data_IF_235273930652
#
_entry.id   IF_235273930652
#
_cell.length_a   1.000
_cell.length_b   1.000
_cell.length_c   1.000
_cell.angle_alpha   90.00
_cell.angle_beta   90.00
_cell.angle_gamma   90.00
#
_symmetry.space_group_name_H-M   'P 1'
#
loop_
_entity.id
_entity.type
_entity.pdbx_description
1 polymer ?
#
# COMPACT_ATOMS: atom_id res chain seq x y z
N UNK A 1 12.33 -21.04 5.52
CA UNK A 1 12.79 -21.44 6.83
C UNK A 1 13.11 -23.20 5.67
N UNK A 2 14.34 -23.51 6.25
CA UNK A 2 15.13 -24.49 5.18
C UNK A 2 14.48 -26.19 5.83
N UNK A 3 13.97 -26.56 4.90
CA UNK A 3 13.04 -27.80 4.97
C UNK A 3 13.36 -29.18 5.91
N UNK A 4 12.68 -29.22 6.85
CA UNK A 4 12.87 -30.23 8.00
C UNK A 4 12.95 -31.59 7.32
N UNK A 5 13.75 -32.25 7.43
CA UNK A 5 13.83 -33.84 7.14
C UNK A 5 12.88 -34.43 6.98
N UNK A 6 12.08 -34.61 6.24
CA UNK A 6 10.92 -35.60 6.50
C UNK A 6 11.10 -37.13 7.57
N UNK A 7 12.43 -37.62 7.76
CA UNK A 7 12.40 -38.77 8.46
C UNK A 7 12.94 -38.43 9.96
N UNK A 8 13.09 -36.67 9.89
CA UNK A 8 13.69 -36.67 11.60
C UNK A 8 12.36 -36.52 12.36
N UNK A 9 12.78 -36.97 13.33
CA UNK A 9 11.93 -37.09 14.90
C UNK A 9 10.79 -35.25 14.66
N UNK A 10 9.55 -35.67 14.21
CA UNK A 10 8.92 -34.45 14.58
C UNK A 10 8.84 -33.46 15.53
N UNK A 11 9.04 -32.19 15.25
CA UNK A 11 9.54 -31.19 15.85
C UNK A 11 8.31 -30.83 17.49
N UNK A 12 6.69 -31.24 16.67
CA UNK A 12 5.93 -31.19 17.97
C UNK A 12 6.25 -32.23 19.06
N UNK A 13 7.12 -32.31 18.85
CA UNK A 13 7.45 -33.31 20.41
C UNK A 13 6.57 -34.87 21.00
N UNK A 14 5.82 -35.39 19.38
CA UNK A 14 5.70 -36.52 19.33
C UNK A 14 6.44 -38.02 18.96
N UNK A 15 7.65 -37.52 19.23
CA UNK A 15 8.68 -39.08 19.27
C UNK A 15 8.44 -39.57 18.11
N UNK A 16 7.14 -39.45 16.74
CA UNK A 16 7.20 -40.12 15.49
C UNK A 16 8.15 -39.28 14.45
N UNK A 17 8.17 -39.87 13.45
CA UNK A 17 8.54 -39.16 12.64
C UNK A 17 7.96 -38.08 11.79
N UNK A 18 8.66 -36.66 11.13
CA UNK A 18 7.61 -35.78 10.77
C UNK A 18 6.46 -35.71 9.67
N UNK A 19 7.46 -36.69 8.83
CA UNK A 19 6.02 -37.53 7.69
C UNK A 19 5.03 -38.32 7.59
N UNK A 20 5.27 -38.76 9.04
CA UNK A 20 4.25 -39.47 9.77
C UNK A 20 3.14 -38.85 10.90
N UNK A 21 3.65 -37.73 11.35
CA UNK A 21 3.08 -36.97 12.06
C UNK A 21 2.58 -35.87 11.66
N UNK A 22 2.93 -34.68 11.91
CA UNK A 22 2.83 -33.05 11.19
C UNK A 22 2.94 -32.79 9.99
N UNK A 23 3.32 -33.67 9.10
CA UNK A 23 3.57 -32.97 7.44
C UNK A 23 2.18 -33.10 6.80
N UNK A 24 1.41 -34.14 7.18
CA UNK A 24 0.01 -34.12 6.14
C UNK A 24 -1.09 -32.81 6.82
N UNK A 25 -0.66 -32.64 7.80
CA UNK A 25 -1.42 -31.09 8.40
C UNK A 25 -0.82 -30.17 8.40
N UNK A 26 0.63 -29.75 8.05
CA UNK A 26 1.16 -28.84 7.60
C UNK A 26 0.71 -28.64 6.45
N UNK A 27 0.97 -29.99 5.52
CA UNK A 27 0.77 -29.76 4.02
C UNK A 27 -1.04 -29.40 3.67
N UNK A 28 -1.64 -30.05 4.76
CA UNK A 28 -3.38 -29.10 4.32
C UNK A 28 -3.10 -27.88 4.93
N UNK A 29 -2.49 -27.16 6.23
CA UNK A 29 -2.38 -25.84 6.42
C UNK A 29 -1.79 -25.16 5.08
N UNK A 30 -1.00 -25.33 4.67
CA UNK A 30 -0.46 -24.83 3.52
C UNK A 30 -1.17 -25.03 2.26
N UNK A 31 -1.65 -26.23 1.87
CA UNK A 31 -2.57 -26.08 0.76
C UNK A 31 -3.96 -25.01 1.31
N UNK A 32 -4.46 -25.23 2.83
CA UNK A 32 -5.52 -24.48 3.22
C UNK A 32 -5.24 -22.25 2.92
N UNK A 33 -3.70 -22.17 3.14
CA UNK A 33 -2.93 -20.84 3.40
C UNK A 33 -3.00 -20.23 2.20
N UNK A 34 -2.45 -21.41 0.98
CA UNK A 34 -2.60 -21.47 -0.56
C UNK A 34 -4.02 -20.79 -1.02
N UNK A 35 -5.05 -21.43 -0.71
CA UNK A 35 -6.33 -21.57 -1.11
C UNK A 35 -6.77 -20.59 -0.27
N UNK A 36 -6.85 -19.81 0.78
CA UNK A 36 -7.23 -18.62 1.45
C UNK A 36 -6.46 -17.15 1.10
N UNK A 37 -5.51 -17.22 0.39
CA UNK A 37 -4.78 -15.91 -0.01
C UNK A 37 -4.37 -16.14 -1.55
N UNK A 38 -4.39 -15.42 -2.30
CA UNK A 38 -3.47 -14.93 -3.36
C UNK A 38 -4.17 -15.44 -5.21
N UNK A 39 -5.44 -15.15 -5.24
CA UNK A 39 -5.95 -15.34 -6.55
C UNK A 39 -5.70 -14.38 -7.76
N UNK A 40 -5.42 -12.97 -7.15
CA UNK A 40 -4.90 -11.79 -7.47
C UNK A 40 -3.59 -12.45 -8.25
N UNK A 41 -2.94 -12.71 -6.79
CA UNK A 41 -1.16 -12.60 -7.75
C UNK A 41 -0.93 -14.20 -8.44
N UNK A 42 -1.76 -15.43 -8.11
CA UNK A 42 -1.80 -16.24 -9.35
C UNK A 42 -2.07 -15.83 -10.26
N UNK A 43 -3.58 -15.08 -10.85
CA UNK A 43 -3.52 -14.54 -11.96
C UNK A 43 -2.46 -13.40 -12.75
N UNK A 44 -1.93 -12.33 -12.07
CA UNK A 44 -1.37 -11.56 -12.51
C UNK A 44 0.12 -12.47 -12.59
N UNK A 45 0.76 -13.20 -11.92
CA UNK A 45 1.84 -14.19 -11.70
C UNK A 45 1.59 -14.74 -13.60
N UNK A 46 0.92 -15.30 -14.08
CA UNK A 46 0.21 -16.18 -14.82
C UNK A 46 0.60 -14.98 -16.11
N UNK A 47 -0.31 -13.91 -16.39
CA UNK A 47 -0.09 -12.60 -17.06
C UNK A 47 1.09 -12.23 -17.34
N UNK A 48 2.12 -12.32 -16.48
CA UNK A 48 2.93 -11.75 -16.81
C UNK A 48 3.79 -12.70 -18.00
N UNK A 49 4.07 -14.15 -17.58
CA UNK A 49 4.63 -15.45 -18.35
C UNK A 49 3.73 -15.37 -19.14
N UNK A 50 2.62 -15.61 -19.71
CA UNK A 50 1.45 -16.03 -20.83
C UNK A 50 1.52 -14.53 -22.22
N UNK A 51 1.66 -13.43 -21.50
CA UNK A 51 1.43 -11.69 -22.06
C UNK A 51 3.01 -11.13 -21.70
N UNK A 52 3.79 -10.91 -21.93
CA UNK A 52 4.80 -9.91 -21.14
C UNK A 52 4.53 -8.90 -21.83
N UNK A 53 4.21 -7.76 -20.84
CA UNK A 53 4.05 -6.57 -21.00
C UNK A 53 2.84 -6.02 -21.78
N UNK A 54 1.90 -7.14 -21.85
CA UNK A 54 0.39 -7.24 -22.49
C UNK A 54 -0.42 -5.95 -20.80
N UNK A 55 -0.49 -6.82 -19.85
CA UNK A 55 -1.09 -6.25 -18.63
C UNK A 55 -0.18 -4.81 -18.17
N UNK A 56 0.73 -4.68 -18.29
CA UNK A 56 1.22 -3.71 -17.85
C UNK A 56 0.60 -2.50 -19.06
N UNK A 57 0.93 -2.58 -20.46
CA UNK A 57 0.37 -1.56 -21.12
C UNK A 57 -0.97 -1.31 -20.56
N UNK A 58 -2.04 -2.47 -20.58
CA UNK A 58 -3.40 -1.85 -20.19
C UNK A 58 -3.89 -1.26 -18.86
N UNK A 59 -2.17 -1.67 -18.00
CA UNK A 59 -2.98 -0.91 -16.80
C UNK A 59 -2.27 0.51 -16.95
N UNK A 60 -1.47 0.88 -17.78
CA UNK A 60 -0.61 2.26 -18.13
C UNK A 60 -1.92 3.00 -19.41
N UNK A 61 -2.31 2.67 -19.78
CA UNK A 61 -3.48 3.18 -21.04
C UNK A 61 -4.43 3.07 -20.46
N UNK A 62 -5.21 2.40 -19.04
CA UNK A 62 -6.51 2.19 -18.26
C UNK A 62 -6.39 2.76 -17.30
N UNK A 63 -5.41 2.48 -16.16
CA UNK A 63 -5.64 2.50 -14.72
C UNK A 63 -4.87 4.45 -14.64
N UNK A 64 -3.82 4.19 -15.00
CA UNK A 64 -2.97 5.19 -15.47
C UNK A 64 -2.97 6.22 -16.68
N UNK A 65 -3.91 6.14 -16.98
CA UNK A 65 -4.38 7.25 -18.10
C UNK A 65 -4.45 8.31 -17.96
N UNK A 66 -4.55 8.79 -17.02
CA UNK A 66 -4.46 10.17 -16.59
C UNK A 66 -3.21 10.78 -15.66
N UNK A 67 -2.02 10.18 -15.52
CA UNK A 67 -0.84 10.44 -15.31
C UNK A 67 0.23 10.79 -16.50
N UNK A 68 0.89 12.25 -16.61
CA UNK A 68 1.74 12.09 -17.31
C UNK A 68 3.23 11.70 -17.24
N UNK A 69 3.92 12.12 -17.70
CA UNK A 69 5.50 11.65 -17.66
C UNK A 69 5.70 12.12 -16.37
N UNK A 70 5.81 13.38 -16.38
CA UNK A 70 5.98 14.33 -14.65
C UNK A 70 5.23 13.30 -13.87
N UNK A 71 4.50 13.07 -13.77
CA UNK A 71 2.78 12.09 -12.79
C UNK A 71 4.04 10.74 -12.59
N UNK A 72 4.51 9.96 -13.46
CA UNK A 72 5.21 8.60 -13.20
C UNK A 72 6.59 8.99 -12.80
N UNK A 73 7.03 10.14 -13.00
CA UNK A 73 8.14 10.19 -11.91
C UNK A 73 7.67 10.37 -10.55
N UNK A 74 6.84 11.39 -9.96
CA UNK A 74 6.34 11.69 -8.68
C UNK A 74 5.53 10.58 -8.28
N UNK A 75 5.26 9.14 -9.24
CA UNK A 75 4.87 8.28 -8.63
C UNK A 75 5.91 7.37 -7.91
N UNK A 76 7.43 7.50 -8.65
CA UNK A 76 8.38 6.73 -8.25
C UNK A 76 8.61 7.45 -7.06
N UNK A 77 8.56 8.25 -7.03
CA UNK A 77 9.52 9.40 -5.60
C UNK A 77 8.66 9.14 -4.69
N UNK A 78 7.32 8.57 -4.56
CA UNK A 78 6.31 8.13 -3.24
C UNK A 78 7.10 7.38 -2.49
N UNK A 79 6.56 7.30 -1.17
CA UNK A 79 7.05 6.38 -0.24
C UNK A 79 6.77 4.99 -0.97
N UNK A 80 7.16 3.97 -0.62
CA UNK A 80 7.56 2.38 -1.11
C UNK A 80 5.82 1.63 -0.66
N UNK A 81 5.59 2.16 0.31
CA UNK A 81 4.01 1.32 1.14
C UNK A 81 2.92 2.27 0.04
N UNK A 82 3.04 3.36 -0.38
CA UNK A 82 1.74 3.89 -1.35
C UNK A 82 1.86 3.56 -3.07
N UNK A 83 3.20 3.10 -3.09
CA UNK A 83 3.51 2.43 -4.44
C UNK A 83 3.15 1.05 -4.36
N UNK A 84 3.38 0.45 -3.54
CA UNK A 84 2.70 -0.92 -3.40
C UNK A 84 0.93 -0.61 -3.30
N UNK A 85 0.61 0.06 -2.74
CA UNK A 85 -0.97 0.15 -2.58
C UNK A 85 -1.57 0.47 -3.98
N UNK A 86 -0.97 1.67 -4.82
CA UNK A 86 -1.06 1.80 -6.60
C UNK A 86 -1.02 0.62 -7.17
N UNK A 87 0.23 -0.13 -7.34
CA UNK A 87 0.01 -1.87 -7.53
C UNK A 87 -0.71 -2.64 -7.07
N UNK A 88 -1.29 -2.69 -5.97
CA UNK A 88 -2.25 -3.58 -5.63
C UNK A 88 -3.48 -2.98 -6.21
N UNK A 89 -4.02 -1.47 -6.11
CA UNK A 89 -5.04 -0.78 -6.73
C UNK A 89 -5.23 -1.22 -8.16
N UNK A 90 -4.09 -1.09 -8.72
CA UNK A 90 -3.91 -1.81 -10.27
C UNK A 90 -4.31 -2.85 -10.77
N UNK A 91 -3.75 -4.05 -10.06
CA UNK A 91 -4.03 -5.35 -10.29
C UNK A 91 -5.59 -5.55 -10.27
N UNK A 92 -6.20 -5.65 -8.68
CA UNK A 92 -7.43 -5.48 -8.48
C UNK A 92 -8.60 -4.94 -9.61
N UNK A 93 -8.24 -3.64 -10.25
CA UNK A 93 -8.77 -2.81 -11.32
C UNK A 93 -8.85 -3.87 -12.94
N UNK A 94 -7.64 -4.29 -12.89
CA UNK A 94 -7.18 -5.18 -13.90
C UNK A 94 -7.79 -6.00 -14.20
N UNK A 95 -8.05 -7.55 -13.15
CA UNK A 95 -8.75 -8.27 -12.89
C UNK A 95 -10.35 -8.01 -13.21
N UNK A 96 -10.63 -6.73 -12.27
CA UNK A 96 -12.29 -6.63 -12.15
C UNK A 96 -12.50 -5.70 -13.56
N UNK A 97 -12.37 -5.43 -14.17
CA UNK A 97 -12.40 -4.39 -15.26
C UNK A 97 -11.68 -3.81 -16.47
N UNK A 98 -10.12 -4.12 -16.63
CA UNK A 98 -9.32 -4.53 -17.60
C UNK A 98 -9.93 -5.11 -18.33
N UNK A 99 -9.61 -4.85 -19.96
CA UNK A 99 -10.00 -5.79 -21.29
C UNK A 99 -8.82 -6.04 -21.84
N UNK A 100 -8.28 -7.16 -22.59
CA UNK A 100 -6.82 -7.29 -23.39
C UNK A 100 -7.46 -7.87 -24.84
N UNK A 101 -6.38 -7.66 -25.24
CA UNK A 101 -6.71 -8.15 -26.96
C UNK A 101 -6.38 -9.92 -26.75
N UNK A 102 -7.23 -10.68 -27.02
CA UNK A 102 -7.04 -11.92 -27.25
C UNK A 102 -6.00 -12.57 -28.28
N UNK A 103 -5.95 -12.00 -29.14
CA UNK A 103 -4.86 -12.12 -30.31
C UNK A 103 -4.55 -10.58 -30.91
N UNK A 104 -3.42 -10.90 -31.85
CA UNK A 104 -3.26 -10.06 -33.06
C UNK A 104 -4.32 -9.51 -33.83
N UNK A 105 -5.51 -9.97 -33.90
CA UNK A 105 -7.01 -9.57 -34.82
C UNK A 105 -7.56 -8.49 -33.70
N UNK A 106 -7.35 -8.54 -32.74
CA UNK A 106 -7.57 -7.22 -31.46
C UNK A 106 -8.96 -7.21 -30.90
N UNK A 107 -9.18 -8.83 -30.88
CA UNK A 107 -10.24 -8.80 -29.78
C UNK A 107 -10.32 -8.95 -28.54
N UNK A 108 -11.08 -7.63 -27.77
CA UNK A 108 -10.86 -7.13 -26.85
C UNK A 108 -11.67 -8.20 -25.55
N UNK A 109 -11.36 -8.51 -24.75
CA UNK A 109 -11.71 -9.58 -23.71
C UNK A 109 -11.75 -9.60 -22.39
N UNK A 110 -12.40 -9.87 -21.35
CA UNK A 110 -12.06 -9.23 -19.83
C UNK A 110 -10.85 -9.51 -19.82
N UNK A 111 -10.13 -9.11 -18.68
CA UNK A 111 -8.79 -10.16 -18.52
C UNK A 111 -9.54 -11.21 -17.49
N UNK A 112 -10.21 -11.26 -16.92
CA UNK A 112 -10.26 -12.04 -15.74
C UNK A 112 -11.23 -13.54 -16.87
N UNK A 113 -11.72 -13.08 -17.61
CA UNK A 113 -12.16 -14.24 -18.71
C UNK A 113 -10.96 -15.03 -19.36
N UNK A 114 -9.95 -14.32 -19.30
CA UNK A 114 -8.67 -15.15 -20.06
C UNK A 114 -8.22 -15.87 -18.52
N UNK A 115 -8.32 -15.46 -17.32
CA UNK A 115 -7.84 -16.29 -16.53
C UNK A 115 -8.57 -17.32 -16.21
N UNK A 116 -9.68 -17.13 -15.60
CA UNK A 116 -10.97 -18.33 -15.38
C UNK A 116 -10.82 -18.84 -16.67
N UNK A 117 -10.68 -18.75 -18.12
CA UNK A 117 -11.00 -19.59 -19.30
C UNK A 117 -10.31 -20.80 -19.32
N UNK A 118 -10.49 -21.46 -20.07
CA UNK A 118 -9.69 -22.66 -20.88
C UNK A 118 -8.18 -22.30 -21.53
N UNK A 119 -7.64 -22.76 -20.17
CA UNK A 119 -6.18 -22.16 -20.59
C UNK A 119 -5.03 -21.39 -19.72
N UNK A 120 -6.02 -20.60 -18.64
CA UNK A 120 -5.80 -19.96 -17.39
C UNK A 120 -5.17 -20.58 -16.55
N UNK A 121 -4.49 -20.28 -15.36
CA UNK A 121 -3.74 -20.87 -14.46
C UNK A 121 -4.39 -21.61 -13.52
N UNK A 122 -3.59 -23.06 -13.22
CA UNK A 122 -4.64 -23.48 -11.87
C UNK A 122 -5.03 -23.21 -10.82
N UNK A 123 -5.89 -22.85 -10.80
CA UNK A 123 -6.91 -22.02 -8.99
C UNK A 123 -7.41 -23.05 -8.49
N UNK A 124 -7.16 -22.77 -7.31
CA UNK A 124 -8.37 -23.50 -6.11
C UNK A 124 -9.76 -23.16 -6.37
N UNK A 125 -10.85 -23.73 -5.48
CA UNK A 125 -12.22 -23.35 -6.16
C UNK A 125 -11.80 -22.41 -5.51
N UNK A 126 -11.77 -21.61 -4.39
CA UNK A 126 -11.86 -20.38 -3.36
C UNK A 126 -11.48 -19.42 -4.14
N UNK A 127 -10.24 -19.32 -4.87
CA UNK A 127 -9.37 -18.16 -5.91
C UNK A 127 -10.19 -17.62 -6.94
N UNK A 128 -10.94 -19.29 -7.62
CA UNK A 128 -12.02 -18.77 -9.06
C UNK A 128 -12.62 -17.90 -8.29
N UNK A 129 -13.46 -18.46 -7.21
CA UNK A 129 -14.89 -18.00 -6.44
C UNK A 129 -14.42 -16.20 -6.23
N UNK A 130 -13.46 -16.25 -5.75
CA UNK A 130 -12.44 -14.65 -5.30
C UNK A 130 -12.49 -13.76 -6.28
N UNK A 131 -12.07 -14.12 -7.60
CA UNK A 131 -12.16 -13.50 -8.67
C UNK A 131 -13.08 -13.49 -9.77
N UNK A 132 -14.41 -14.32 -9.55
CA UNK A 132 -15.55 -14.56 -10.23
C UNK A 132 -16.21 -12.97 -9.11
N UNK A 133 -15.86 -13.51 -7.70
CA UNK A 133 -16.58 -11.96 -7.03
C UNK A 133 -15.97 -10.89 -7.07
N UNK A 134 -14.57 -10.67 -7.15
CA UNK A 134 -13.87 -9.25 -7.82
C UNK A 134 -14.70 -9.10 -9.13
N UNK A 135 -14.60 -9.20 -10.10
CA UNK A 135 -15.27 -9.35 -11.40
C UNK A 135 -16.63 -8.72 -11.22
N UNK A 136 -17.75 -9.18 -10.49
CA UNK A 136 -19.08 -8.92 -10.22
C UNK A 136 -19.10 -7.35 -9.33
N UNK A 137 -18.03 -7.00 -8.18
CA UNK A 137 -18.36 -6.06 -7.28
C UNK A 137 -18.11 -5.00 -8.40
N UNK A 138 -18.82 -3.85 -8.06
CA UNK A 138 -18.28 -2.83 -8.60
C UNK A 138 -17.64 -1.82 -7.82
N UNK A 139 -16.37 -1.12 -8.28
CA UNK A 139 -15.66 0.18 -7.08
C UNK A 139 -16.66 0.79 -7.09
N UNK A 140 -17.23 1.01 -5.51
CA UNK A 140 -17.89 2.16 -4.78
C UNK A 140 -16.99 3.11 -4.24
N UNK A 141 -17.92 4.77 -3.89
CA UNK A 141 -17.21 5.47 -2.72
C UNK A 141 -18.26 5.24 -1.19
N UNK A 142 -17.43 5.28 -0.60
CA UNK A 142 -17.74 4.53 0.90
C UNK A 142 -17.62 5.76 1.97
N UNK A 143 -18.24 6.71 2.72
CA UNK A 143 -17.66 6.82 3.86
C UNK A 143 -18.09 6.07 5.17
N UNK A 144 -17.13 5.96 6.26
CA UNK A 144 -16.86 5.16 6.78
C UNK A 144 -17.77 5.68 8.06
N UNK A 145 -18.95 5.92 8.92
CA UNK A 145 -19.54 6.29 9.51
C UNK A 145 -19.15 5.81 11.27
N UNK A 146 -19.09 4.55 11.30
CA UNK A 146 -18.97 3.92 12.13
C UNK A 146 -17.68 2.72 12.57
N UNK A 147 -16.43 2.65 13.28
CA UNK A 147 -15.51 1.91 13.45
C UNK A 147 -16.08 0.34 14.41
N UNK A 148 -16.93 -0.25 14.58
CA UNK A 148 -17.12 -1.23 15.38
C UNK A 148 -16.54 -2.31 15.74
N UNK A 149 -15.42 -2.45 16.78
CA UNK A 149 -14.20 -3.19 16.94
C UNK A 149 -13.41 -3.64 16.08
N UNK A 150 -12.68 -4.30 16.44
CA UNK A 150 -11.33 -4.67 15.57
C UNK A 150 -11.45 -4.93 14.14
N UNK A 151 -13.01 -5.37 13.88
CA UNK A 151 -12.73 -6.33 12.70
C UNK A 151 -14.47 -6.21 11.64
N UNK A 152 -15.09 -5.14 12.22
CA UNK A 152 -16.18 -4.46 11.56
C UNK A 152 -16.22 -2.97 11.53
N UNK A 153 -16.80 -2.58 10.98
CA UNK A 153 -17.33 -0.80 10.56
C UNK A 153 -18.97 -0.78 9.72
N UNK A 154 -19.14 0.17 9.34
CA UNK A 154 -20.45 0.63 9.09
C UNK A 154 -20.05 1.53 8.11
N UNK A 155 -20.22 1.32 6.94
CA UNK A 155 -20.29 2.66 5.96
C UNK A 155 -21.12 2.65 5.26
N UNK A 156 -21.62 4.03 4.82
CA UNK A 156 -22.21 4.48 3.73
C UNK A 156 -22.09 4.73 2.12
N UNK A 157 -22.50 4.20 1.07
CA UNK A 157 -21.98 4.64 -0.19
C UNK A 157 -23.13 5.78 -0.26
N UNK A 158 -21.71 6.67 -1.09
CA UNK A 158 -22.22 8.31 -1.11
C UNK A 158 -23.05 7.86 -2.22
N UNK A 159 -22.66 7.70 -3.27
CA UNK A 159 -23.12 7.74 -4.17
C UNK A 159 -24.82 7.36 -4.59
N UNK A 160 -25.25 6.53 -3.64
CA UNK A 160 -26.11 5.80 -3.49
C UNK A 160 -26.24 5.45 -1.41
N UNK A 161 -26.94 6.99 -1.00
CA UNK A 161 -27.02 6.78 0.19
C UNK A 161 -27.68 6.17 1.40
N UNK A 162 -28.84 5.74 0.39
CA UNK A 162 -30.11 4.98 1.35
C UNK A 162 -29.99 3.98 2.54
N UNK A 163 -29.24 3.33 2.42
CA UNK A 163 -28.70 2.19 3.54
C UNK A 163 -27.27 2.04 4.07
N UNK A 164 -26.97 2.30 5.26
CA UNK A 164 -25.59 1.79 5.69
C UNK A 164 -25.70 0.57 5.41
N UNK A 165 -24.17 0.08 5.17
CA UNK A 165 -23.96 -1.32 5.44
C UNK A 165 -22.59 -1.59 6.55
N UNK A 166 -22.89 -2.28 7.15
CA UNK A 166 -22.31 -3.16 7.88
C UNK A 166 -21.17 -4.53 7.17
N UNK A 167 -19.92 -4.22 7.25
CA UNK A 167 -18.66 -4.65 6.07
C UNK A 167 -17.61 -5.31 7.15
N UNK A 168 -16.70 -6.00 7.24
CA UNK A 168 -15.93 -6.33 7.68
C UNK A 168 -14.60 -5.18 7.16
N UNK A 169 -13.74 -4.95 8.58
CA UNK A 169 -12.57 -4.24 8.13
C UNK A 169 -11.66 -5.36 7.11
N UNK A 170 -11.27 -6.03 6.68
CA UNK A 170 -10.72 -7.15 5.93
C UNK A 170 -8.77 -6.97 6.60
N UNK A 171 -8.19 -7.13 5.10
CA UNK A 171 -6.53 -6.63 5.51
C UNK A 171 -6.30 -5.13 6.12
N UNK A 172 -7.05 -4.86 6.35
CA UNK A 172 -7.44 -2.90 6.25
C UNK A 172 -7.28 -2.80 7.92
N UNK A 173 -7.44 -3.58 8.83
CA UNK A 173 -8.09 -3.60 10.39
C UNK A 173 -7.22 -2.29 10.83
N UNK A 174 -7.95 -1.33 11.47
CA UNK A 174 -6.67 -0.36 12.10
C UNK A 174 -6.65 0.90 11.26
N UNK A 175 -7.06 0.80 10.05
CA UNK A 175 -6.83 1.88 8.82
C UNK A 175 -8.22 2.51 8.64
N UNK A 176 -9.04 2.12 9.21
CA UNK A 176 -10.33 2.98 9.03
C UNK A 176 -10.11 3.55 10.59
N UNK A 177 -11.12 5.50 10.25
CA UNK A 177 -11.60 5.71 11.12
C UNK A 177 -12.75 6.75 10.75
N UNK A 178 -14.06 7.29 11.26
CA UNK A 178 -15.42 7.26 11.22
C UNK A 178 -14.92 8.80 10.83
N UNK A 179 -15.53 8.99 9.80
CA UNK A 179 -15.53 10.31 8.74
C UNK A 179 -14.78 9.94 7.24
N UNK A 180 -13.61 9.14 7.27
CA UNK A 180 -12.69 8.42 6.42
C UNK A 180 -13.48 8.39 5.16
N UNK A 181 -13.82 8.84 3.93
CA UNK A 181 -13.74 8.73 2.71
C UNK A 181 -12.61 7.47 1.74
N UNK A 182 -13.53 6.56 1.42
CA UNK A 182 -12.82 5.27 0.84
C UNK A 182 -13.62 4.83 -0.60
N UNK A 183 -12.34 4.40 -1.55
CA UNK A 183 -13.37 4.37 -2.80
C UNK A 183 -12.72 2.76 -2.92
N UNK A 184 -13.66 1.67 -2.42
CA UNK A 184 -13.29 -0.30 -2.04
C UNK A 184 -14.25 -0.77 -2.93
N UNK A 185 -13.93 -1.91 -3.51
CA UNK A 185 -15.10 -3.14 -3.95
C UNK A 185 -15.26 -3.98 -3.06
N UNK A 186 -16.79 -3.96 -2.49
CA UNK A 186 -17.32 -4.90 -1.53
C UNK A 186 -17.22 -6.53 -2.47
N UNK A 187 -16.69 -7.20 -1.46
CA UNK A 187 -16.80 -8.76 -2.37
C UNK A 187 -18.06 -9.39 -1.41
N UNK A 188 -18.97 -10.03 -1.91
CA UNK A 188 -19.90 -10.85 -1.36
C UNK A 188 -19.24 -12.03 -0.24
N UNK A 189 -20.68 -11.47 0.79
CA UNK A 189 -20.31 -11.98 1.89
C UNK A 189 -21.37 -11.74 2.98
N UNK A 190 -21.26 -12.18 4.15
CA UNK A 190 -22.18 -11.59 5.49
C UNK A 190 -21.24 -11.78 6.62
N UNK A 191 -20.72 -10.39 7.16
CA UNK A 191 -21.06 -9.22 6.57
C UNK A 191 -20.38 -9.33 4.94
N UNK A 192 -20.34 -8.23 4.05
CA UNK A 192 -19.06 -8.31 3.05
C UNK A 192 -17.61 -7.48 3.57
N UNK A 193 -16.91 -7.85 2.66
CA UNK A 193 -15.27 -7.81 2.92
C UNK A 193 -14.75 -6.89 1.98
N UNK A 194 -14.50 -5.66 2.09
CA UNK A 194 -12.93 -5.18 0.94
C UNK A 194 -12.49 -6.38 0.27
N UNK A 195 -12.54 -6.03 -1.47
CA UNK A 195 -11.41 -6.98 -1.93
C UNK A 195 -10.05 -7.20 -1.65
N UNK A 196 -9.12 -5.76 -1.37
CA UNK A 196 -7.84 -5.71 -0.99
C UNK A 196 -7.87 -4.28 -1.64
N UNK A 197 -8.21 -3.81 -2.53
CA UNK A 197 -8.08 -2.59 -3.28
C UNK A 197 -8.76 -1.43 -2.20
N UNK A 198 -7.99 -0.37 -2.01
CA UNK A 198 -8.59 0.64 -1.06
C UNK A 198 -7.99 2.22 -1.94
N UNK A 199 -8.86 3.04 -1.98
CA UNK A 199 -8.42 3.87 -2.82
C UNK A 199 -8.31 5.26 -1.60
N UNK A 200 -8.20 5.66 -1.03
CA UNK A 200 -7.75 6.39 0.45
C UNK A 200 -7.53 7.77 -0.03
N UNK A 201 -9.04 8.91 0.63
CA UNK A 201 -9.13 10.44 0.26
C UNK A 201 -8.76 11.38 1.56
N UNK A 202 -8.39 12.07 1.34
CA UNK A 202 -7.76 13.15 2.53
C UNK A 202 -9.59 13.38 3.11
N UNK A 203 -9.18 13.47 4.55
CA UNK A 203 -10.71 13.55 5.69
C UNK A 203 -11.07 14.99 5.01
N UNK A 204 -10.00 16.12 4.61
CA UNK A 204 -10.61 17.52 4.68
C UNK A 204 -10.75 18.02 3.50
N UNK A 205 -10.74 16.91 2.66
CA UNK A 205 -11.23 17.10 1.44
C UNK A 205 -12.43 16.45 1.24
N UNK A 206 -12.67 15.56 1.62
CA UNK A 206 -13.89 14.25 1.48
C UNK A 206 -15.13 14.99 0.90
N UNK A 207 -15.57 15.84 1.70
CA UNK A 207 -16.99 16.54 0.89
C UNK A 207 -16.72 16.90 -0.81
N UNK A 208 -15.95 17.19 -0.78
CA UNK A 208 -15.49 17.98 -1.95
C UNK A 208 -15.10 17.18 -3.13
N UNK A 209 -14.31 16.10 -2.52
CA UNK A 209 -14.25 14.76 -3.68
C UNK A 209 -15.85 13.90 -3.62
N UNK A 210 -16.48 13.83 -2.78
CA UNK A 210 -17.97 13.42 -2.92
C UNK A 210 -18.69 14.29 -3.52
N UNK A 211 -18.50 15.26 -4.06
CA UNK A 211 -19.66 16.45 -4.84
C UNK A 211 -18.67 16.01 -6.03
N UNK A 212 -17.50 16.18 -6.38
CA UNK A 212 -17.02 16.63 -7.76
C UNK A 212 -17.24 14.97 -8.14
N UNK A 213 -17.29 13.98 -7.64
CA UNK A 213 -17.45 12.91 -7.87
C UNK A 213 -19.18 12.52 -8.27
N UNK A 214 -19.79 13.24 -7.62
CA UNK A 214 -21.74 12.99 -7.50
C UNK A 214 -21.64 14.21 -9.04
N UNK A 215 -21.16 15.10 -9.41
CA UNK A 215 -21.59 16.26 -10.52
C UNK A 215 -21.24 15.19 -11.76
N UNK A 216 -19.93 14.57 -11.41
CA UNK A 216 -19.09 13.91 -12.84
C UNK A 216 -20.47 12.61 -13.34
N UNK A 217 -20.51 12.35 -12.22
CA UNK A 217 -22.01 10.83 -12.36
C UNK A 217 -22.79 11.78 -12.93
N UNK A 218 -23.55 12.61 -12.01
CA UNK A 218 -24.80 12.99 -12.33
C UNK A 218 -24.84 13.78 -14.15
N UNK A 219 -23.43 14.77 -14.42
CA UNK A 219 -23.40 14.94 -15.47
C UNK A 219 -23.38 13.77 -16.70
N UNK A 220 -23.18 12.43 -16.53
CA UNK A 220 -22.83 12.20 -17.78
C UNK A 220 -24.40 11.03 -17.68
N UNK A 221 -24.80 10.97 -16.44
CA UNK A 221 -26.88 10.30 -16.31
C UNK A 221 -27.73 11.61 -17.20
N UNK A 222 -27.09 12.60 -17.39
CA UNK A 222 -27.82 13.55 -18.23
C UNK A 222 -27.60 13.83 -19.68
N UNK A 223 -26.53 13.13 -20.09
CA UNK A 223 -25.71 13.17 -21.34
C UNK A 223 -27.03 11.97 -22.40
N UNK A 224 -27.71 12.81 -23.13
CA UNK A 224 -29.27 11.68 -23.97
C UNK A 224 -27.89 10.26 -24.31
N UNK A 225 -27.01 10.33 -24.96
CA UNK A 225 -26.19 9.37 -25.85
C UNK A 225 -25.87 8.35 -24.46
N UNK A 226 -26.27 7.96 -23.41
CA UNK A 226 -25.49 6.97 -22.46
C UNK A 226 -26.56 5.58 -23.02
N UNK A 227 -27.23 6.14 -24.14
CA UNK A 227 -27.72 4.61 -24.56
C UNK A 227 -27.05 3.88 -25.57
N UNK A 228 -25.68 4.28 -26.08
CA UNK A 228 -24.44 3.85 -27.27
C UNK A 228 -24.26 2.48 -26.65
N UNK A 229 -24.49 1.53 -27.40
CA UNK A 229 -24.14 -0.16 -27.18
C UNK A 229 -22.74 -0.08 -26.71
N UNK A 230 -22.36 -0.45 -25.61
CA UNK A 230 -20.97 -0.92 -24.94
C UNK A 230 -20.93 0.20 -23.56
N UNK A 231 -21.69 1.17 -23.46
CA UNK A 231 -21.46 1.92 -22.84
C UNK A 231 -21.58 1.37 -21.21
N UNK A 232 -20.71 1.37 -20.10
CA UNK A 232 -20.69 0.41 -18.40
C UNK A 232 -20.82 2.02 -17.79
N UNK A 233 -21.40 2.46 -16.89
CA UNK A 233 -21.75 3.20 -16.26
C UNK A 233 -20.87 2.52 -14.73
N UNK A 234 -20.57 1.68 -14.66
CA UNK A 234 -20.25 0.81 -13.58
C UNK A 234 -18.33 1.46 -13.66
N UNK A 235 -18.01 0.74 -14.94
CA UNK A 235 -16.37 1.44 -15.41
C UNK A 235 -16.53 3.07 -15.27
N UNK A 236 -17.18 3.81 -15.68
CA UNK A 236 -16.44 5.23 -15.42
C UNK A 236 -16.95 5.60 -14.16
N UNK A 237 -18.35 5.27 -13.23
CA UNK A 237 -17.68 5.45 -11.91
C UNK A 237 -16.52 4.61 -11.04
N UNK A 238 -15.56 3.81 -11.40
CA UNK A 238 -14.24 3.49 -11.21
C UNK A 238 -13.45 4.26 -11.85
N UNK A 239 -13.25 4.36 -13.28
CA UNK A 239 -12.90 5.42 -13.45
C UNK A 239 -12.47 6.75 -12.95
N UNK A 240 -13.80 7.30 -12.63
CA UNK A 240 -13.99 8.68 -11.93
C UNK A 240 -12.52 8.54 -10.41
N UNK A 241 -13.33 7.22 -9.71
CA UNK A 241 -12.69 7.20 -8.44
C UNK A 241 -11.26 6.84 -8.54
N UNK A 242 -10.83 6.27 -9.34
CA UNK A 242 -8.99 5.87 -9.32
C UNK A 242 -8.48 7.43 -10.01
N UNK A 243 -9.12 7.82 -11.15
CA UNK A 243 -8.53 8.94 -11.65
C UNK A 243 -8.38 10.55 -10.54
N UNK A 244 -9.67 10.39 -9.98
CA UNK A 244 -9.86 11.66 -8.49
C UNK A 244 -8.75 11.44 -7.56
N UNK A 245 -8.07 10.03 -7.33
CA UNK A 245 -7.50 9.12 -6.40
C UNK A 245 -6.05 9.38 -6.98
N UNK A 246 -5.49 9.17 -8.07
CA UNK A 246 -4.20 9.00 -8.92
C UNK A 246 -3.92 10.98 -9.09
N UNK A 247 -4.90 11.98 -9.12
CA UNK A 247 -4.57 13.26 -8.78
C UNK A 247 -4.18 13.69 -7.45
N UNK A 248 -4.41 12.53 -6.39
CA UNK A 248 -4.22 13.42 -5.22
C UNK A 248 -2.93 12.43 -4.99
N UNK A 249 -2.30 11.85 -5.77
CA UNK A 249 -1.00 11.03 -5.44
C UNK A 249 0.05 11.69 -6.45
N UNK A 250 -0.49 11.96 -7.58
CA UNK A 250 0.46 12.68 -8.75
C UNK A 250 -0.02 13.82 -9.57
N UNK A 251 -1.21 14.59 -8.96
CA UNK A 251 -1.27 16.19 -9.54
C UNK A 251 -0.57 17.24 -9.35
N UNK A 252 -0.25 17.85 -10.03
CA UNK A 252 0.38 19.09 -9.68
C UNK A 252 -0.19 19.92 -8.61
N UNK A 253 1.44 20.20 -7.60
CA UNK A 253 1.00 20.76 -6.53
C UNK A 253 -0.10 21.97 -6.86
N UNK A 254 -1.66 22.53 -6.06
CA UNK A 254 -1.87 23.37 -6.63
C UNK A 254 -0.93 25.20 -6.54
N UNK A 255 -0.18 25.58 -7.00
CA UNK A 255 0.07 26.89 -7.34
C UNK A 255 -1.43 28.01 -6.61
N UNK A 256 -2.58 27.43 -6.82
CA UNK A 256 -4.09 28.51 -6.55
C UNK A 256 -4.36 27.87 -5.77
N UNK A 257 -3.94 26.87 -4.41
CA UNK A 257 -5.10 27.04 -3.32
C UNK A 257 -4.86 27.53 -1.99
N UNK A 258 -3.51 27.82 -2.10
CA UNK A 258 -2.47 28.55 -1.34
C UNK A 258 -3.30 30.07 -0.32
N UNK A 259 -4.30 30.31 -1.15
CA UNK A 259 -4.43 31.92 -0.70
C UNK A 259 -5.74 31.94 -0.57
N UNK A 260 -6.75 30.88 -0.34
CA UNK A 260 -7.74 31.16 0.08
C UNK A 260 -8.32 30.87 1.99
N UNK A 261 -7.64 30.02 2.52
CA UNK A 261 -7.39 30.16 3.91
C UNK A 261 -6.75 30.79 4.89
N UNK A 262 -6.33 31.93 4.64
CA UNK A 262 -5.71 32.50 5.73
C UNK A 262 -6.61 33.60 6.41
N UNK A 263 -7.95 32.57 6.93
CA UNK A 263 -8.31 33.04 8.16
C UNK A 263 -7.75 33.98 9.25
N UNK A 264 -7.15 35.14 9.13
CA UNK A 264 -5.74 35.41 10.16
C UNK A 264 -6.97 35.74 11.44
N UNK A 265 -6.62 34.77 12.56
CA UNK A 265 -7.23 35.40 13.41
C UNK A 265 -5.65 35.60 14.79
N UNK A 266 -6.21 36.65 14.87
CA UNK A 266 -4.99 37.70 15.61
C UNK A 266 -5.63 38.03 17.06
N UNK A 267 -4.93 37.85 18.27
CA UNK A 267 -5.35 38.03 19.20
C UNK A 267 -5.78 39.69 19.85
N UNK A 268 -6.64 40.06 20.82
CA UNK A 268 -6.54 41.34 21.03
C UNK A 268 -5.66 42.52 21.46
N UNK A 269 -4.05 41.98 20.83
CA UNK A 269 -2.97 42.73 20.88
C UNK A 269 -1.91 42.29 19.73
N UNK A 270 -2.77 41.92 18.73
CA UNK A 270 -2.16 41.65 17.82
C UNK A 270 -1.21 40.52 17.55
N UNK A 271 -1.17 39.84 18.79
CA UNK A 271 -0.10 38.86 18.74
C UNK A 271 -0.59 37.50 18.12
N UNK A 272 0.04 36.78 16.65
CA UNK A 272 0.19 35.81 15.91
C UNK A 272 -0.23 35.08 16.79
N UNK A 273 -1.29 33.92 17.27
CA UNK A 273 -1.22 32.78 18.09
C UNK A 273 -0.70 31.01 16.62
N UNK A 274 0.20 31.23 16.93
CA UNK A 274 0.77 29.78 16.73
C UNK A 274 -0.45 28.47 17.04
N UNK A 275 -1.59 28.50 16.72
CA UNK A 275 -1.86 26.80 16.96
C UNK A 275 -0.96 25.90 17.16
N UNK A 276 -1.16 25.41 18.18
CA UNK A 276 -0.12 23.61 18.28
C UNK A 276 -0.87 23.19 17.20
N UNK A 277 -0.13 22.57 16.35
CA UNK A 277 -0.52 21.75 15.47
C UNK A 277 -0.52 20.09 16.02
N UNK A 278 -1.44 19.46 15.76
CA UNK A 278 -1.52 17.92 16.14
C UNK A 278 -0.74 17.20 14.81
N UNK A 279 0.56 16.18 14.91
CA UNK A 279 1.30 15.71 14.43
C UNK A 279 -0.14 14.84 13.48
N UNK A 280 0.35 15.10 12.00
CA UNK A 280 -0.27 14.93 11.09
C UNK A 280 0.19 12.96 10.56
N UNK A 281 1.26 12.74 11.31
CA UNK A 281 1.76 11.40 11.32
C UNK A 281 2.53 10.91 11.99
N UNK A 282 2.29 9.74 12.65
CA UNK A 282 2.53 8.98 13.69
C UNK A 282 2.81 7.90 13.45
N UNK A 283 3.81 6.92 14.00
CA UNK A 283 4.57 5.60 13.80
C UNK A 283 3.39 5.22 14.70
N UNK A 284 3.08 4.02 13.41
CA UNK A 284 2.01 2.88 14.12
C UNK A 284 1.95 2.17 15.37
N UNK A 285 3.48 1.84 15.32
CA UNK A 285 4.16 0.67 16.24
C UNK A 285 4.53 1.37 17.67
N UNK A 286 4.61 2.87 17.72
CA UNK A 286 5.14 3.54 19.11
C UNK A 286 4.36 4.69 19.11
N UNK A 287 3.41 5.37 18.67
CA UNK A 287 2.29 6.52 18.35
C UNK A 287 3.37 8.01 18.20
N UNK A 288 4.67 7.91 18.60
CA UNK A 288 6.01 8.78 18.04
C UNK A 288 5.31 10.08 16.90
N UNK A 289 5.50 10.96 16.47
CA UNK A 289 5.36 11.81 15.71
C UNK A 289 6.34 11.09 14.50
N UNK A 290 5.77 10.80 13.51
CA UNK A 290 6.92 10.63 12.45
C UNK A 290 7.97 11.53 12.18
N UNK A 291 8.91 11.09 12.26
CA UNK A 291 10.65 12.31 11.80
C UNK A 291 11.53 11.32 10.98
N UNK A 292 11.48 11.51 10.10
CA UNK A 292 12.21 10.61 8.82
C UNK A 292 13.62 10.88 9.48
N UNK A 293 14.56 10.13 10.00
CA UNK A 293 15.71 10.58 10.71
C UNK A 293 16.84 9.17 9.79
N UNK A 294 17.66 10.07 8.70
CA UNK A 294 18.66 9.09 8.54
C UNK A 294 20.00 9.82 9.16
N UNK A 295 20.92 8.56 9.91
CA UNK A 295 22.13 8.92 9.76
C UNK A 295 23.18 8.94 9.18
N UNK A 296 24.08 9.21 8.76
CA UNK A 296 25.56 9.03 7.93
C UNK A 296 26.54 8.67 8.88
N UNK A 297 27.33 7.39 8.37
CA UNK A 297 28.79 7.17 8.96
C UNK A 297 29.46 6.78 8.08
N UNK A 298 30.44 6.76 8.09
CA UNK A 298 31.87 6.24 7.67
C UNK A 298 32.14 4.81 8.12
N UNK A 299 32.95 3.98 7.30
CA UNK A 299 32.40 2.61 7.78
C UNK A 299 34.11 2.37 7.25
N UNK A 300 35.02 2.27 8.29
CA UNK A 300 36.26 1.89 8.86
C UNK A 300 37.16 0.44 8.53
N UNK A 301 35.67 -0.54 8.55
CA UNK A 301 36.17 -1.67 8.98
C UNK A 301 34.81 -2.28 8.07
N UNK A 302 34.69 -2.93 7.04
CA UNK A 302 33.44 -3.79 6.54
C UNK A 302 33.46 -4.94 7.24
N UNK A 303 34.34 -5.65 7.25
CA UNK A 303 34.16 -7.38 7.83
C UNK A 303 34.13 -7.53 9.27
N UNK A 304 34.56 -6.21 10.12
CA UNK A 304 34.00 -6.23 11.26
C UNK A 304 32.76 -5.58 11.64
N UNK A 305 32.13 -4.69 10.80
CA UNK A 305 30.65 -3.94 10.75
C UNK A 305 29.90 -5.46 10.54
N UNK A 306 30.19 -6.61 9.18
CA UNK A 306 29.09 -7.36 8.69
C UNK A 306 29.06 -8.32 9.94
N UNK A 307 30.14 -8.64 10.67
CA UNK A 307 30.48 -9.31 11.80
C UNK A 307 29.15 -9.08 12.50
N UNK A 308 29.60 -8.10 13.25
CA UNK A 308 28.90 -7.51 14.47
C UNK A 308 27.60 -7.49 13.93
N UNK A 309 27.03 -7.16 13.16
CA UNK A 309 25.70 -7.49 12.36
C UNK A 309 24.72 -8.68 12.07
N UNK A 310 25.73 -9.49 11.73
CA UNK A 310 25.20 -10.72 11.57
C UNK A 310 25.00 -11.36 13.00
N UNK A 311 26.33 -11.29 13.90
CA UNK A 311 25.90 -11.69 15.06
C UNK A 311 24.34 -11.31 15.95
N UNK A 312 23.15 -10.55 15.75
CA UNK A 312 22.61 -10.01 16.46
C UNK A 312 21.15 -10.56 16.14
N UNK A 313 20.82 -11.45 16.76
CA UNK A 313 19.72 -12.23 16.56
C UNK A 313 18.22 -11.48 15.68
N UNK A 314 18.08 -9.99 16.04
CA UNK A 314 16.97 -9.20 15.68
C UNK A 314 17.59 -8.80 14.36
N UNK A 315 18.68 -8.78 13.60
CA UNK A 315 18.90 -8.42 12.38
C UNK A 315 19.23 -9.32 11.49
N UNK A 316 18.54 -8.63 10.18
CA UNK A 316 18.55 -9.66 8.91
C UNK A 316 19.02 -8.55 7.96
N UNK A 317 19.56 -9.54 6.91
CA UNK A 317 20.35 -8.44 5.79
C UNK A 317 22.01 -9.52 5.26
N UNK A 318 22.09 -8.83 5.08
CA UNK A 318 23.97 -8.78 4.40
C UNK A 318 24.52 -7.34 3.27
N UNK A 319 25.66 -7.60 3.40
CA UNK A 319 26.12 -6.14 2.79
C UNK A 319 25.94 -6.06 1.85
N UNK A 320 25.43 -7.10 0.44
CA UNK A 320 25.44 -6.87 -0.34
C UNK A 320 23.76 -6.10 -0.99
N UNK A 321 22.64 -6.39 -0.10
CA UNK A 321 21.47 -5.86 0.15
C UNK A 321 21.06 -4.76 1.23
N UNK A 322 21.86 -4.09 2.19
CA UNK A 322 21.95 -4.07 3.52
C UNK A 322 21.10 -4.93 4.92
N UNK A 323 20.95 -4.26 5.54
CA UNK A 323 20.97 -4.83 6.93
C UNK A 323 18.89 -4.19 7.45
N UNK A 324 18.42 -5.07 8.23
CA UNK A 324 17.48 -4.39 8.35
C UNK A 324 17.42 -5.05 10.14
N UNK A 325 17.00 -3.91 10.91
CA UNK A 325 17.31 -4.60 12.39
C UNK A 325 15.19 -4.46 12.61
N UNK A 326 15.08 -5.88 13.27
CA UNK A 326 13.55 -5.86 13.36
C UNK A 326 13.28 -5.53 14.91
N UNK A 327 11.67 -5.66 15.58
CA UNK A 327 11.46 -5.41 16.92
C UNK A 327 11.63 -7.24 17.22
N UNK A 328 11.50 -7.25 18.36
CA UNK A 328 11.61 -9.22 18.96
C UNK A 328 9.83 -9.43 18.68
N UNK A 329 10.09 -10.65 18.04
CA UNK A 329 9.15 -11.37 17.04
C UNK A 329 9.51 -11.25 15.51
N UNK A 330 9.88 -10.18 14.89
CA UNK A 330 10.34 -10.15 13.52
C UNK A 330 9.35 -9.37 12.98
N UNK A 331 8.26 -9.09 13.72
CA UNK A 331 6.96 -8.46 12.54
C UNK A 331 7.30 -6.77 11.95
N UNK A 332 8.22 -6.55 12.22
CA UNK A 332 8.69 -4.81 11.94
C UNK A 332 9.96 -4.27 12.06
N UNK A 333 10.33 -3.62 11.01
CA UNK A 333 11.65 -2.84 10.86
C UNK A 333 11.66 -1.94 12.15
N UNK A 334 12.60 -1.61 13.10
CA UNK A 334 12.95 -0.72 13.85
C UNK A 334 13.95 0.26 12.95
N UNK A 335 14.89 -0.75 12.77
CA UNK A 335 16.09 0.61 11.76
C UNK A 335 16.52 -0.25 10.30
N UNK A 336 16.70 0.80 9.42
CA UNK A 336 16.97 0.41 7.72
C UNK A 336 18.03 0.68 8.09
N UNK A 337 19.07 -0.05 7.58
CA UNK A 337 20.60 0.00 7.91
C UNK A 337 21.01 -0.14 6.40
N UNK A 338 20.85 1.23 5.33
CA UNK A 338 21.27 1.37 4.08
C UNK A 338 23.00 1.34 4.00
N UNK A 339 23.14 0.73 2.76
CA UNK A 339 24.54 1.40 2.26
C UNK A 339 24.31 2.61 1.59
N UNK A 340 25.74 3.57 1.55
CA UNK A 340 25.26 4.91 1.11
C UNK A 340 25.88 4.98 -0.17
N UNK A 341 25.60 5.74 -0.92
CA UNK A 341 26.44 6.08 -2.63
C UNK A 341 28.08 5.90 -2.40
N UNK A 342 28.38 6.41 -1.62
CA UNK A 342 29.96 6.08 -1.25
C UNK A 342 30.41 4.76 -0.74
N UNK A 343 31.57 3.82 -1.23
CA UNK A 343 32.03 2.82 -0.75
C UNK A 343 32.34 2.53 0.50
N UNK A 344 32.19 3.74 1.35
CA UNK A 344 32.33 3.65 2.65
C UNK A 344 31.53 4.20 3.27
N UNK A 345 30.27 4.45 3.18
CA UNK A 345 28.74 5.03 3.25
C UNK A 345 28.15 4.04 4.37
N UNK A 346 27.92 4.09 5.01
CA UNK A 346 26.30 3.95 5.56
C UNK A 346 25.16 4.65 6.45
N UNK A 347 23.87 4.46 6.23
CA UNK A 347 23.34 5.29 5.96
C UNK A 347 22.13 4.42 6.31
N UNK A 348 21.97 4.30 7.75
CA UNK A 348 20.47 3.85 9.17
C UNK A 348 19.64 5.11 8.67
N UNK A 349 18.51 4.42 8.94
CA UNK A 349 17.09 5.06 8.26
C UNK A 349 16.03 4.64 9.40
N UNK A 350 15.44 5.84 10.40
CA UNK A 350 14.35 5.11 11.20
C UNK A 350 13.46 6.58 11.61
N UNK A 351 12.32 5.73 11.26
CA UNK A 351 10.43 6.69 11.04
C UNK A 351 10.71 7.66 12.11
N UNK A 352 11.15 7.63 13.29
CA UNK A 352 10.76 8.32 14.41
C UNK A 352 12.32 8.92 14.80
N UNK A 353 12.06 10.17 15.45
CA UNK A 353 13.56 10.61 16.45
C UNK A 353 14.07 9.86 17.29
N UNK A 354 12.92 8.88 18.30
CA UNK A 354 12.97 7.84 18.84
C UNK A 354 14.34 7.05 18.99
N UNK A 355 13.55 6.29 17.62
CA UNK A 355 13.65 5.33 17.01
C UNK A 355 15.66 5.43 16.72
N UNK A 356 15.49 6.87 15.93
CA UNK A 356 17.09 7.08 15.85
C UNK A 356 18.29 6.88 16.46
N UNK A 357 17.26 7.64 17.85
CA UNK A 357 18.85 7.86 19.20
C UNK A 357 18.74 6.55 19.51
N UNK A 358 18.21 5.60 19.94
CA UNK A 358 18.14 4.01 19.63
C UNK A 358 19.15 3.30 19.29
N UNK A 359 18.17 3.49 17.57
CA UNK A 359 19.15 2.65 16.74
C UNK A 359 20.59 2.48 17.10
N UNK A 360 20.97 4.49 17.02
CA UNK A 360 22.31 4.79 17.20
C UNK A 360 23.24 4.36 18.36
N UNK A 361 22.97 4.74 19.15
CA UNK A 361 23.26 3.90 20.51
C UNK A 361 23.41 2.54 20.29
N UNK A 362 22.25 1.83 20.27
CA UNK A 362 22.83 0.17 19.46
C UNK A 362 23.79 0.33 18.47
N UNK A 363 23.81 0.78 17.93
CA UNK A 363 24.60 0.44 16.49
C UNK A 363 26.05 0.70 16.51
N UNK A 364 26.23 2.04 17.14
CA UNK A 364 28.02 2.29 17.82
C UNK A 364 28.31 1.16 19.19
N UNK A 365 27.38 0.94 19.61
CA UNK A 365 27.55 0.08 20.96
C UNK A 365 28.03 -1.38 20.30
N UNK A 366 27.48 -1.75 18.82
CA UNK A 366 27.64 -3.62 18.35
C UNK A 366 29.31 -2.90 17.65
N UNK A 367 28.55 -1.50 16.76
CA UNK A 367 29.94 -1.74 15.79
C UNK A 367 31.56 -1.04 16.53
N UNK A 368 30.96 -0.44 17.51
CA UNK A 368 32.48 0.18 17.81
C UNK A 368 33.22 1.03 17.02
N UNK A 369 34.32 1.19 17.11
CA UNK A 369 35.20 1.79 15.72
C UNK A 369 35.46 1.23 14.71
N UNK A 370 34.48 0.45 14.25
CA UNK A 370 34.39 0.19 12.74
C UNK A 370 33.46 0.77 12.06
N UNK A 371 32.54 2.29 12.93
CA UNK A 371 32.10 3.15 12.11
C UNK A 371 32.61 4.18 12.95
N UNK A 372 32.61 5.42 12.36
CA UNK A 372 32.36 6.88 12.50
C UNK A 372 31.04 7.44 12.52
N UNK A 373 30.65 7.72 13.04
CA UNK A 373 29.21 8.99 12.77
C UNK A 373 29.58 10.36 12.29
N UNK A 374 28.95 9.98 11.36
CA UNK A 374 29.20 11.83 10.45
C UNK A 374 28.41 12.92 11.06
N UNK A 375 27.09 12.58 10.40
CA UNK A 375 25.59 13.88 10.18
C UNK A 375 24.59 12.83 10.66
N UNK A 376 23.84 13.45 10.70
CA UNK A 376 22.13 13.49 10.86
C UNK A 376 21.26 14.39 10.25
N UNK A 377 20.20 13.79 9.33
CA UNK A 377 19.44 14.35 8.18
C UNK A 377 18.36 13.69 8.75
N UNK A 378 17.28 15.10 9.78
CA UNK A 378 15.76 15.19 10.00
C UNK A 378 15.18 15.42 9.86
N UNK A 379 14.13 15.08 8.80
CA UNK A 379 12.99 15.47 7.71
C UNK A 379 12.08 15.17 8.76
N UNK A 380 11.19 16.76 9.09
CA UNK A 380 9.77 16.31 9.28
C UNK A 380 8.78 16.23 8.29
N UNK A 381 8.40 15.33 8.01
CA UNK A 381 7.53 14.95 6.82
C UNK A 381 6.00 16.02 6.87
N UNK A 382 5.51 16.21 8.15
CA UNK A 382 4.56 17.06 8.67
C UNK A 382 5.42 19.21 8.58
N UNK A 383 6.16 19.22 7.90
CA UNK A 383 6.98 20.25 7.64
C UNK A 383 6.44 20.58 6.25
N UNK A 384 6.48 21.91 5.91
CA UNK A 384 5.77 22.45 4.32
C UNK A 384 6.91 22.77 3.89
N UNK A 385 8.08 22.84 4.53
CA UNK A 385 8.90 23.71 4.04
C UNK A 385 10.43 22.57 3.55
N UNK A 386 10.14 21.63 4.25
CA UNK A 386 10.87 20.04 4.21
C UNK A 386 10.48 19.23 3.04
N UNK A 387 9.06 18.94 2.85
CA UNK A 387 8.62 18.18 1.38
C UNK A 387 9.03 19.58 0.31
N UNK A 388 9.71 20.57 0.20
CA UNK A 388 9.43 21.86 -0.95
C UNK A 388 11.27 21.40 -0.78
N UNK A 389 12.06 21.24 0.56
CA UNK A 389 13.50 21.11 0.02
C UNK A 389 13.65 19.55 -0.47
N UNK A 390 13.15 18.56 -0.45
CA UNK A 390 13.13 17.07 -0.43
C UNK A 390 12.96 17.50 -2.08
N UNK A 391 11.91 18.14 -2.87
CA UNK A 391 11.72 18.49 -4.03
C UNK A 391 12.66 19.39 -5.09
N UNK A 392 13.31 20.41 -4.19
CA UNK A 392 14.43 21.13 -4.93
C UNK A 392 16.13 21.21 -4.41
N UNK A 393 16.38 19.90 -4.08
CA UNK A 393 17.97 19.15 -4.71
C UNK A 393 18.01 18.95 -6.04
N UNK A 394 18.13 19.92 -6.78
CA UNK A 394 18.78 19.78 -8.31
C UNK A 394 20.07 19.55 -7.56
#
# INVERSE_FOLDING_TARGET
>A
MSGSDRNAPCPCGSGRKYKVCCLRRDEAEETERGARHGGVGVAIAWLDERCPGAADEVIETGFYSIVDDDGFDRLAELPAHVQDLAELNAFDWLLADGEMALDDEGLMVPVTDMVLGDGGPALFEAQRQHLEALRASPLRLYRVEQVAGEHRMIVRDVLDPTTPLEVKQGAWAGEFRAGNLRGMRLLPGVPPEPSGALFPYPDALADEVVGSIRDAVAALRGVSSIHAPGYDERKFVAKTIISTWLMFLVGPLPEARARSTERKHTDRKGRRLRAARDPFIVDGGSGDPALLVTDRYEVRNWDRLAAALAAQPEVEGSRQHGWVKLEPGGSRPLLAINLGEEKDRLEPFARTQRLADEGRAWLERIAGDALRFLSREVVDPNDPATLRSLVSRR
#
